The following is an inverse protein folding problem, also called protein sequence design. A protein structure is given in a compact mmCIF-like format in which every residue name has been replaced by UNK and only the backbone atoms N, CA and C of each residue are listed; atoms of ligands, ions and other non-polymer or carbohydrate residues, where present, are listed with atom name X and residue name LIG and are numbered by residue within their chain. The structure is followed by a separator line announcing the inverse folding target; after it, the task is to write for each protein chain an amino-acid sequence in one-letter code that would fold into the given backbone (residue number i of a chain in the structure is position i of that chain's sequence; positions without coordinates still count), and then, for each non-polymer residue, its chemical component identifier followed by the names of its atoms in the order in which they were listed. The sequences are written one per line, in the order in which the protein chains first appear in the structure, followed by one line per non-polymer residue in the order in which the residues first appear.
data_IF_628480534529
#
_entry.id   IF_628480534529
#
_cell.length_a   1.000
_cell.length_b   1.000
_cell.length_c   1.000
_cell.angle_alpha   90.00
_cell.angle_beta   90.00
_cell.angle_gamma   90.00
#
_symmetry.space_group_name_H-M   'P 1'
#
loop_
_entity.id
_entity.type
_entity.pdbx_description
1 polymer ?
#
# COMPACT_ATOMS: atom_id res chain seq x y z
N UNK A 1 -30.96 -64.50 -52.70
CA UNK A 1 -31.26 -64.50 -51.16
C UNK A 1 -30.33 -63.43 -50.89
N UNK A 2 -30.59 -62.97 -49.70
CA UNK A 2 -30.25 -62.10 -48.68
C UNK A 2 -28.33 -61.94 -48.45
N UNK A 3 -27.45 -61.35 -48.56
CA UNK A 3 -26.07 -60.48 -48.08
C UNK A 3 -26.38 -60.18 -46.24
N UNK A 4 -25.32 -60.43 -45.94
CA UNK A 4 -25.08 -60.27 -44.95
C UNK A 4 -25.25 -59.01 -44.15
N UNK A 5 -25.67 -58.57 -43.33
CA UNK A 5 -25.31 -57.07 -42.97
C UNK A 5 -24.24 -57.16 -41.63
N UNK A 6 -23.07 -55.88 -41.70
CA UNK A 6 -22.45 -55.67 -41.03
C UNK A 6 -23.06 -55.07 -39.53
N UNK A 7 -22.94 -55.21 -38.80
CA UNK A 7 -22.77 -54.21 -37.38
C UNK A 7 -21.85 -53.37 -36.91
N UNK A 8 -22.33 -52.48 -36.96
CA UNK A 8 -21.11 -50.81 -36.09
C UNK A 8 -21.74 -50.83 -35.37
N UNK A 9 -20.57 -51.02 -34.37
CA UNK A 9 -21.02 -50.77 -32.79
C UNK A 9 -20.39 -48.93 -33.11
N UNK A 10 -21.80 -48.41 -32.30
CA UNK A 10 -21.57 -46.76 -31.89
C UNK A 10 -20.96 -46.56 -30.68
N UNK A 11 -19.84 -46.14 -29.95
CA UNK A 11 -19.28 -45.75 -28.85
C UNK A 11 -20.28 -44.43 -28.42
N UNK A 12 -21.15 -44.25 -27.62
CA UNK A 12 -21.41 -43.16 -26.67
C UNK A 12 -20.90 -42.66 -25.85
N UNK A 13 -20.01 -41.54 -26.26
CA UNK A 13 -19.39 -41.09 -25.06
C UNK A 13 -20.33 -39.79 -23.96
N UNK A 14 -20.53 -40.35 -23.10
CA UNK A 14 -21.28 -39.24 -21.80
C UNK A 14 -20.07 -38.61 -21.52
N UNK A 15 -20.53 -37.23 -21.70
CA UNK A 15 -19.18 -36.31 -20.90
C UNK A 15 -20.38 -35.78 -20.08
N UNK A 16 -19.75 -35.62 -18.91
CA UNK A 16 -20.53 -35.30 -17.12
C UNK A 16 -20.26 -34.00 -17.44
N UNK A 17 -21.21 -32.98 -17.28
CA UNK A 17 -20.32 -31.43 -17.41
C UNK A 17 -20.84 -31.55 -15.82
N UNK A 18 -19.45 -30.25 -15.28
CA UNK A 18 -19.40 -30.42 -13.70
C UNK A 18 -19.65 -29.28 -13.68
N UNK A 19 -20.79 -29.21 -13.23
CA UNK A 19 -21.35 -27.41 -12.65
C UNK A 19 -20.38 -26.57 -11.51
N UNK A 20 -19.61 -25.73 -11.71
CA UNK A 20 -19.21 -25.28 -10.76
C UNK A 20 -20.07 -24.24 -10.06
N UNK A 21 -20.90 -24.62 -8.78
CA UNK A 21 -20.94 -23.69 -8.22
C UNK A 21 -20.49 -22.41 -7.82
N UNK A 22 -20.60 -21.20 -8.41
CA UNK A 22 -20.40 -19.74 -8.06
C UNK A 22 -20.23 -19.85 -6.42
N UNK A 23 -20.13 -19.29 -5.06
CA UNK A 23 -20.02 -18.59 -4.00
C UNK A 23 -20.87 -17.51 -4.24
N UNK A 24 -22.30 -17.63 -4.13
CA UNK A 24 -22.56 -15.84 -3.71
C UNK A 24 -22.35 -15.40 -2.56
N UNK A 25 -21.72 -14.63 -2.51
CA UNK A 25 -21.50 -14.12 -1.48
C UNK A 25 -20.25 -13.15 -1.31
N UNK A 26 -19.26 -12.60 -2.31
CA UNK A 26 -18.55 -11.30 -2.05
C UNK A 26 -19.71 -10.34 -2.05
N UNK A 27 -19.56 -10.13 -0.91
CA UNK A 27 -19.92 -8.54 -0.42
C UNK A 27 -18.71 -7.70 -1.06
N UNK A 28 -18.52 -6.53 -2.02
CA UNK A 28 -17.30 -5.72 -2.56
C UNK A 28 -17.10 -4.83 -1.14
N UNK A 29 -16.53 -4.66 -0.65
CA UNK A 29 -16.03 -4.16 0.11
C UNK A 29 -15.22 -3.15 -0.11
N UNK A 30 -15.85 -2.18 -1.28
CA UNK A 30 -15.10 -1.38 -2.23
C UNK A 30 -15.51 0.15 -1.75
N UNK A 31 -14.44 1.02 -1.06
CA UNK A 31 -15.05 2.74 -1.38
C UNK A 31 -16.23 2.56 -1.44
N UNK A 32 -16.83 3.00 -0.19
CA UNK A 32 -18.76 3.43 -0.15
C UNK A 32 -18.18 4.50 -1.44
N UNK A 33 -19.75 4.11 -2.34
CA UNK A 33 -19.60 5.07 -3.48
C UNK A 33 -20.26 6.79 -2.91
N UNK A 34 -19.00 7.38 -3.82
CA UNK A 34 -19.28 8.63 -4.04
C UNK A 34 -19.81 8.08 -5.57
N UNK A 35 -21.08 7.58 -5.91
CA UNK A 35 -21.66 7.60 -7.04
C UNK A 35 -20.66 6.27 -7.84
N UNK A 36 -21.79 4.78 -7.93
CA UNK A 36 -21.71 4.76 -9.44
C UNK A 36 -21.67 5.53 -10.75
N UNK A 37 -20.61 4.89 -11.46
CA UNK A 37 -20.25 6.04 -12.30
C UNK A 37 -19.69 7.48 -12.42
N UNK A 38 -19.12 7.43 -10.71
CA UNK A 38 -18.20 8.53 -10.25
C UNK A 38 -16.74 9.06 -10.74
N UNK A 39 -16.46 9.93 -11.23
CA UNK A 39 -15.42 10.23 -12.00
C UNK A 39 -13.92 9.65 -11.55
N UNK A 40 -13.24 8.56 -12.31
CA UNK A 40 -11.99 7.76 -11.89
C UNK A 40 -11.25 8.80 -11.06
N UNK A 41 -10.91 10.08 -11.90
CA UNK A 41 -10.26 11.35 -11.73
C UNK A 41 -10.39 11.66 -10.39
N UNK A 42 -11.70 12.02 -10.01
CA UNK A 42 -12.05 12.48 -8.56
C UNK A 42 -11.58 11.19 -7.24
N UNK A 43 -11.49 10.01 -8.02
CA UNK A 43 -11.30 8.97 -6.91
C UNK A 43 -10.11 8.81 -6.66
N UNK A 44 -9.42 8.59 -7.79
CA UNK A 44 -7.99 9.15 -7.72
C UNK A 44 -7.32 10.13 -6.96
N UNK A 45 -8.15 11.42 -6.68
CA UNK A 45 -7.63 12.58 -6.01
C UNK A 45 -7.75 12.07 -4.65
N UNK A 46 -8.37 11.38 -4.05
CA UNK A 46 -8.75 11.00 -2.90
C UNK A 46 -7.70 9.44 -2.77
N UNK A 47 -7.51 9.09 -3.11
CA UNK A 47 -6.56 7.47 -3.23
C UNK A 47 -5.10 7.84 -3.41
N UNK A 48 -4.69 9.38 -4.13
CA UNK A 48 -3.10 9.69 -4.22
C UNK A 48 -2.96 10.35 -2.69
N UNK A 49 -3.53 10.68 -1.63
CA UNK A 49 -3.39 10.97 -0.37
C UNK A 49 -3.28 9.68 0.05
N UNK A 50 -4.34 8.99 -0.17
CA UNK A 50 -4.93 8.10 1.10
C UNK A 50 -3.85 6.96 0.89
N UNK A 51 -2.87 6.91 -0.39
CA UNK A 51 -1.63 6.53 -0.80
C UNK A 51 -0.36 6.63 -0.63
N UNK A 52 -0.63 8.35 -0.44
CA UNK A 52 1.07 9.15 -0.05
C UNK A 52 1.69 9.44 -1.06
N UNK A 53 1.15 9.57 -1.82
CA UNK A 53 1.93 9.70 -3.26
C UNK A 53 2.44 11.03 -3.41
N UNK A 54 1.79 11.97 -3.26
CA UNK A 54 2.22 13.15 -3.20
C UNK A 54 3.07 13.55 -1.96
N UNK A 55 2.85 13.20 -0.85
CA UNK A 55 4.00 13.59 0.18
C UNK A 55 5.66 12.60 -0.23
N UNK A 56 5.78 11.48 -0.86
CA UNK A 56 6.67 10.85 -1.25
C UNK A 56 7.23 11.62 -2.65
N UNK A 57 6.79 12.12 -3.70
CA UNK A 57 6.93 12.49 -5.03
C UNK A 57 6.83 13.73 -4.99
N UNK A 58 7.24 14.45 -3.90
CA UNK A 58 7.08 16.10 -4.12
C UNK A 58 8.10 16.46 -3.33
N UNK A 59 9.42 16.47 -3.61
CA UNK A 59 10.62 17.42 -3.14
C UNK A 59 10.90 18.47 -2.04
N UNK A 60 10.85 19.19 -0.85
CA UNK A 60 11.12 20.30 -0.78
C UNK A 60 11.41 21.29 -1.55
N UNK A 61 9.96 22.61 -1.53
CA UNK A 61 10.10 23.36 -2.83
C UNK A 61 10.21 23.19 -4.08
N UNK A 62 9.83 22.01 -4.48
CA UNK A 62 10.03 20.72 -6.04
C UNK A 62 7.83 21.21 -6.32
N UNK A 63 7.93 20.70 -7.71
CA UNK A 63 6.62 20.73 -8.33
C UNK A 63 6.22 19.80 -7.84
N UNK A 64 4.18 19.64 -7.44
CA UNK A 64 3.88 18.50 -6.65
C UNK A 64 4.10 17.33 -7.70
N UNK A 65 4.31 16.24 -6.90
CA UNK A 65 4.51 14.58 -8.10
C UNK A 65 5.68 14.64 -8.73
N UNK A 66 6.57 15.03 -8.69
CA UNK A 66 7.73 15.44 -9.76
C UNK A 66 9.14 14.99 -9.38
N UNK A 67 8.88 14.05 -8.19
CA UNK A 67 10.26 13.76 -7.59
C UNK A 67 10.98 14.16 -7.31
N UNK A 68 12.15 13.96 -6.76
CA UNK A 68 13.25 13.86 -6.87
C UNK A 68 13.40 14.45 -4.84
N UNK A 69 12.78 13.86 -4.21
CA UNK A 69 12.69 13.98 -2.56
C UNK A 69 14.19 12.55 -2.26
N UNK A 70 14.56 12.93 -1.62
CA UNK A 70 15.91 12.23 -1.09
C UNK A 70 14.97 11.62 -0.05
N UNK A 71 15.66 9.95 0.18
CA UNK A 71 15.11 9.67 1.39
C UNK A 71 16.60 8.62 1.89
N UNK A 72 16.88 8.67 3.45
CA UNK A 72 17.96 8.41 3.85
C UNK A 72 17.16 6.87 4.45
N UNK A 73 18.22 6.25 4.08
CA UNK A 73 18.26 4.79 4.64
C UNK A 73 19.79 4.04 5.24
N UNK A 74 19.88 3.24 5.95
CA UNK A 74 21.11 2.39 6.53
C UNK A 74 21.93 1.93 5.05
N UNK A 75 20.74 2.03 3.78
CA UNK A 75 21.57 1.09 2.89
C UNK A 75 21.82 2.31 1.75
N UNK A 76 21.82 3.23 1.83
CA UNK A 76 21.76 4.17 1.74
C UNK A 76 20.62 5.72 1.01
N UNK A 77 20.94 6.68 0.25
CA UNK A 77 20.00 7.00 -0.28
C UNK A 77 18.83 6.54 -1.29
N UNK A 78 17.72 6.55 -1.53
CA UNK A 78 16.65 6.89 -2.22
C UNK A 78 16.19 8.05 -2.81
N UNK A 79 16.06 8.53 -4.29
CA UNK A 79 15.42 9.47 -4.37
C UNK A 79 14.15 9.03 -5.08
N UNK A 80 13.02 9.42 -4.88
CA UNK A 80 12.12 9.29 -5.62
C UNK A 80 11.53 9.58 -7.04
N UNK A 81 10.52 9.02 -7.84
CA UNK A 81 10.81 9.55 -9.06
C UNK A 81 9.57 10.67 -9.76
N UNK A 82 9.79 11.35 -11.05
CA UNK A 82 8.81 11.98 -11.62
C UNK A 82 7.59 10.84 -11.49
N UNK A 83 6.37 11.21 -11.05
CA UNK A 83 5.34 10.57 -11.76
C UNK A 83 4.36 10.94 -12.09
N UNK A 84 4.48 12.37 -12.75
CA UNK A 84 3.34 13.08 -13.25
C UNK A 84 3.62 12.99 -15.03
N UNK A 85 2.65 12.89 -15.98
CA UNK A 85 2.20 12.29 -16.79
C UNK A 85 3.30 12.61 -18.13
N UNK A 86 4.19 13.45 -17.68
CA UNK A 86 5.38 13.61 -18.56
C UNK A 86 6.10 12.55 -19.36
N UNK A 87 5.89 12.20 -20.94
CA UNK A 87 6.57 11.24 -21.24
C UNK A 87 7.68 10.77 -21.40
N UNK A 88 8.78 11.25 -21.16
CA UNK A 88 9.98 11.85 -21.40
C UNK A 88 10.76 11.46 -19.60
N UNK A 89 10.25 11.81 -18.99
CA UNK A 89 11.08 11.96 -17.53
C UNK A 89 10.05 11.21 -16.10
N UNK A 90 8.65 11.77 -16.79
CA UNK A 90 7.65 10.99 -15.93
C UNK A 90 7.38 9.41 -16.33
N UNK A 91 5.99 9.37 -15.99
CA UNK A 91 5.26 7.94 -16.38
C UNK A 91 4.37 8.27 -17.07
N UNK A 92 4.47 9.00 -18.55
CA UNK A 92 3.57 9.41 -19.29
C UNK A 92 3.15 8.06 -20.31
N UNK A 93 4.21 7.24 -20.55
CA UNK A 93 4.39 6.07 -21.51
C UNK A 93 4.14 4.88 -20.41
N UNK A 94 3.47 4.88 -19.28
CA UNK A 94 3.33 3.73 -19.03
C UNK A 94 1.97 3.47 -19.08
N UNK A 95 1.30 2.06 -19.48
CA UNK A 95 0.09 1.38 -20.04
C UNK A 95 -0.21 1.22 -18.61
N UNK A 96 -1.27 0.55 -18.40
CA UNK A 96 -2.17 0.10 -17.56
C UNK A 96 -1.51 -0.94 -16.66
N UNK A 97 -1.11 -1.96 -17.85
CA UNK A 97 -0.31 -2.95 -17.01
C UNK A 97 0.99 -3.04 -16.90
N UNK A 98 1.43 -1.93 -17.01
CA UNK A 98 2.91 -1.48 -16.43
C UNK A 98 2.78 -0.71 -15.22
N UNK A 99 1.79 0.56 -14.70
CA UNK A 99 1.22 0.46 -13.52
C UNK A 99 0.80 -0.06 -12.54
N UNK A 100 0.35 -1.48 -12.62
CA UNK A 100 0.02 -2.25 -11.71
C UNK A 100 0.96 -3.18 -11.52
N UNK A 101 2.11 -3.29 -12.58
CA UNK A 101 2.85 -4.13 -12.37
C UNK A 101 4.16 -3.31 -11.44
N UNK A 102 4.38 -2.34 -11.71
CA UNK A 102 5.00 -1.39 -10.70
C UNK A 102 4.49 -1.38 -9.17
N UNK A 103 3.57 -1.11 -9.06
CA UNK A 103 2.60 -0.88 -7.51
C UNK A 103 2.40 -2.44 -7.11
N UNK A 104 1.72 -3.17 -7.67
CA UNK A 104 1.09 -4.89 -7.28
C UNK A 104 2.73 -5.74 -7.07
N UNK A 105 3.61 -5.52 -7.66
CA UNK A 105 4.49 -6.64 -8.36
C UNK A 105 6.31 -6.06 -7.80
N UNK A 106 6.04 -4.56 -8.33
CA UNK A 106 7.92 -3.98 -7.86
C UNK A 106 8.64 -4.26 -8.82
N UNK A 107 7.89 -4.07 -10.03
CA UNK A 107 9.03 -4.35 -11.54
C UNK A 107 8.94 -3.22 -12.18
N UNK A 108 9.86 -2.36 -12.92
CA UNK A 108 9.43 -1.86 -13.92
C UNK A 108 9.12 -2.30 -15.19
N UNK A 109 8.50 -1.37 -16.02
CA UNK A 109 8.04 -1.89 -17.61
C UNK A 109 9.14 -2.54 -18.03
N UNK A 110 10.00 -2.68 -17.71
CA UNK A 110 11.42 -2.96 -18.70
C UNK A 110 11.82 -4.49 -17.53
N UNK A 111 11.10 -4.95 -16.66
CA UNK A 111 11.30 -6.31 -15.81
C UNK A 111 12.08 -5.90 -14.33
N UNK A 112 12.89 -4.54 -14.49
CA UNK A 112 13.62 -4.68 -13.10
C UNK A 112 13.21 -4.46 -11.78
N UNK A 113 13.76 -5.15 -11.00
CA UNK A 113 13.28 -4.98 -9.58
C UNK A 113 13.55 -3.62 -8.57
N UNK A 114 12.19 -3.23 -8.29
CA UNK A 114 12.31 -2.03 -7.48
C UNK A 114 12.55 -2.66 -6.39
N UNK A 115 13.64 -1.87 -5.39
CA UNK A 115 13.77 -1.49 -3.80
C UNK A 115 12.61 -1.49 -3.34
N UNK A 116 12.40 -2.09 -2.13
CA UNK A 116 11.25 -2.39 -1.29
C UNK A 116 11.63 -0.67 -0.12
N UNK A 117 11.82 0.05 -0.63
CA UNK A 117 11.60 1.68 -0.72
C UNK A 117 10.69 1.87 -0.91
N UNK A 118 9.86 2.01 -2.50
CA UNK A 118 8.74 2.07 -2.70
C UNK A 118 7.88 0.22 -2.37
N UNK A 119 7.08 0.78 -1.62
CA UNK A 119 5.62 0.05 -0.54
C UNK A 119 5.12 -0.71 -1.67
N UNK A 120 5.64 -1.77 -2.94
CA UNK A 120 4.83 -2.37 -3.58
C UNK A 120 4.58 -3.58 -2.52
N UNK A 121 5.29 -4.09 -1.55
CA UNK A 121 4.80 -5.04 -0.64
C UNK A 121 3.46 -4.85 0.24
N UNK A 122 3.11 -3.18 0.24
CA UNK A 122 1.96 -2.84 0.59
C UNK A 122 1.16 -2.88 -0.64
N UNK A 123 1.07 -2.17 -1.68
CA UNK A 123 0.29 -1.93 -2.24
C UNK A 123 -0.01 -2.94 -3.53
N UNK A 124 0.29 -4.23 -3.27
CA UNK A 124 0.07 -5.58 -3.53
C UNK A 124 -1.08 -5.91 -3.46
N UNK A 125 -1.86 -5.68 -2.69
CA UNK A 125 -2.96 -5.39 -1.18
C UNK A 125 -4.34 -4.60 -1.91
N UNK A 126 -3.68 -3.62 -2.99
CA UNK A 126 -4.65 -2.66 -2.99
C UNK A 126 -5.44 -3.21 -4.48
N UNK A 127 -6.79 -3.17 -4.61
CA UNK A 127 -7.32 -3.45 -5.52
C UNK A 127 -7.03 -2.76 -7.12
N UNK A 128 -6.77 -3.15 -8.01
CA UNK A 128 -6.48 -2.87 -9.29
C UNK A 128 -7.51 -1.61 -9.35
N UNK A 129 -8.59 -1.69 -9.33
CA UNK A 129 -9.54 -0.06 -9.76
C UNK A 129 -8.96 0.58 -8.83
N UNK A 130 -8.85 0.69 -7.83
CA UNK A 130 -7.39 1.77 -6.85
C UNK A 130 -7.01 2.36 -7.77
N UNK A 131 -5.87 1.30 -7.89
CA UNK A 131 -4.45 1.64 -8.45
C UNK A 131 -4.59 2.60 -10.31
N UNK A 132 -5.88 2.29 -10.88
CA UNK A 132 -6.15 2.45 -11.70
C UNK A 132 -6.94 3.73 -11.78
N UNK A 133 -7.97 4.10 -10.58
CA UNK A 133 -8.21 5.53 -10.37
C UNK A 133 -6.92 6.31 -9.90
N UNK A 134 -6.23 5.79 -9.31
CA UNK A 134 -5.44 6.54 -8.68
C UNK A 134 -4.00 6.92 -9.99
N UNK A 135 -3.84 6.14 -11.25
CA UNK A 135 -3.13 6.71 -12.57
C UNK A 135 -4.08 7.51 -13.17
N UNK A 136 -5.76 7.40 -13.18
CA UNK A 136 -6.40 8.27 -13.59
C UNK A 136 -5.94 10.06 -13.24
N UNK A 137 -6.04 9.85 -11.91
CA UNK A 137 -5.56 11.32 -11.53
C UNK A 137 -4.51 11.76 -11.51
N UNK A 138 -3.31 10.86 -11.60
CA UNK A 138 -2.44 11.29 -11.66
C UNK A 138 -2.11 11.53 -13.51
N UNK A 139 -2.30 11.20 -14.76
CA UNK A 139 -2.79 11.13 -15.48
C UNK A 139 -2.87 12.56 -16.20
N UNK A 140 -4.75 13.33 -15.51
CA UNK A 140 -4.80 14.25 -15.82
C UNK A 140 -4.52 15.34 -14.62
N UNK A 141 -2.57 15.24 -13.97
CA UNK A 141 -2.00 16.30 -13.98
C UNK A 141 -1.36 17.07 -14.96
N UNK A 142 -0.74 18.37 -14.53
CA UNK A 142 -0.03 18.93 -15.91
C UNK A 142 1.63 17.89 -15.53
N UNK A 143 1.69 18.07 -16.90
CA UNK A 143 3.34 17.18 -17.21
C UNK A 143 4.36 18.06 -16.39
N UNK A 144 5.46 17.64 -15.44
CA UNK A 144 6.89 17.88 -15.63
C UNK A 144 7.80 17.66 -16.22
N UNK A 145 8.59 18.42 -16.73
CA UNK A 145 9.90 17.72 -17.07
C UNK A 145 10.77 17.92 -16.25
N UNK A 146 10.96 16.75 -15.45
CA UNK A 146 12.35 16.77 -14.30
C UNK A 146 12.91 15.13 -14.40
N UNK A 147 14.54 15.51 -14.38
CA UNK A 147 14.75 14.11 -14.93
C UNK A 147 14.61 13.72 -13.56
N UNK A 148 14.79 12.23 -13.74
CA UNK A 148 14.73 11.43 -11.94
C UNK A 148 16.44 11.39 -11.87
N UNK A 149 16.73 11.93 -10.27
CA UNK A 149 18.27 11.63 -9.92
C UNK A 149 18.49 9.67 -9.92
N UNK A 150 19.24 9.60 -10.23
CA UNK A 150 20.10 8.05 -9.66
C UNK A 150 20.10 7.77 -7.73
N UNK A 151 20.10 6.85 -7.42
CA UNK A 151 19.83 6.22 -6.21
C UNK A 151 21.81 6.62 -5.47
N UNK A 152 21.97 6.97 -4.40
CA UNK A 152 23.34 6.92 -4.14
C UNK A 152 23.22 5.75 -2.80
N UNK A 153 23.51 4.59 -3.67
CA UNK A 153 23.36 3.22 -2.94
C UNK A 153 24.95 2.47 -3.29
N UNK A 154 25.54 2.09 -2.55
CA UNK A 154 26.85 1.25 -2.35
C UNK A 154 26.84 -0.52 -2.83
N UNK A 155 27.71 -1.17 -3.41
CA UNK A 155 27.78 -2.49 -3.52
C UNK A 155 27.61 -3.16 -1.98
N UNK A 156 26.84 -4.31 -1.51
CA UNK A 156 26.44 -5.13 -2.40
C UNK A 156 24.91 -4.54 -2.78
N UNK A 157 24.20 -3.28 -2.20
CA UNK A 157 22.84 -2.88 -2.85
C UNK A 157 22.33 -2.38 -4.06
N UNK A 158 23.56 -1.71 -4.57
CA UNK A 158 23.34 -1.27 -6.05
C UNK A 158 23.04 -2.26 -7.27
N UNK A 159 23.34 -3.73 -6.66
CA UNK A 159 23.03 -4.62 -7.77
C UNK A 159 21.78 -5.06 -7.95
N UNK A 160 20.72 -4.45 -8.50
CA UNK A 160 19.26 -4.95 -8.96
C UNK A 160 18.78 -6.27 -8.66
N UNK A 161 19.44 -6.94 -9.42
CA UNK A 161 19.34 -8.88 -9.78
C UNK A 161 19.08 -9.52 -8.05
N UNK A 162 19.59 -9.09 -7.16
CA UNK A 162 19.87 -9.00 -5.77
C UNK A 162 18.05 -9.13 -4.81
N UNK A 163 17.57 -7.81 -5.38
CA UNK A 163 15.94 -7.68 -4.95
C UNK A 163 15.30 -8.84 -5.35
N UNK A 164 15.67 -9.30 -6.34
CA UNK A 164 14.83 -10.30 -6.98
C UNK A 164 14.73 -11.71 -5.64
N UNK A 165 16.03 -11.88 -5.03
CA UNK A 165 16.28 -13.02 -3.96
C UNK A 165 15.58 -12.13 -2.74
N UNK A 166 15.62 -10.71 -2.47
CA UNK A 166 14.86 -10.07 -1.66
C UNK A 166 13.73 -10.19 -1.67
N UNK A 167 13.03 -10.26 -2.83
CA UNK A 167 11.50 -10.66 -2.84
C UNK A 167 10.82 -11.85 -2.86
N UNK A 168 11.69 -13.11 -3.06
CA UNK A 168 11.12 -14.55 -2.88
C UNK A 168 11.49 -14.48 -1.45
N UNK A 169 11.92 -13.91 -0.62
CA UNK A 169 12.20 -14.34 0.85
C UNK A 169 11.30 -13.14 1.73
N UNK A 170 11.07 -11.90 1.01
CA UNK A 170 10.23 -11.26 1.92
C UNK A 170 9.07 -10.49 1.64
N UNK A 171 8.53 -11.06 0.36
CA UNK A 171 7.45 -10.04 -0.60
C UNK A 171 6.60 -11.56 -0.93
N UNK A 172 4.91 -11.27 -0.37
CA UNK A 172 4.37 -12.34 -0.85
C UNK A 172 3.15 -11.43 -0.99
N UNK A 173 3.04 -11.84 -3.18
CA UNK A 173 2.01 -10.88 -3.99
C UNK A 173 0.54 -11.39 -3.48
N UNK A 174 -0.10 -10.43 -3.55
CA UNK A 174 -1.90 -10.63 -3.33
C UNK A 174 -2.36 -9.41 -2.51
N UNK A 175 -3.99 -9.71 -3.16
CA UNK A 175 -4.91 -8.89 -3.14
C UNK A 175 -5.27 -8.79 -1.49
N UNK A 176 -5.53 -7.76 -0.99
CA UNK A 176 -6.39 -7.71 0.31
C UNK A 176 -7.59 -8.82 0.18
N UNK A 177 -8.01 -9.12 1.55
CA UNK A 177 -8.63 -10.36 2.08
C UNK A 177 -9.31 -9.89 3.06
N UNK A 178 -10.43 -9.04 2.92
CA UNK A 178 -11.59 -9.32 3.85
C UNK A 178 -11.58 -9.92 5.16
N UNK A 179 -11.55 -10.10 6.56
CA UNK A 179 -11.34 -11.03 7.53
C UNK A 179 -13.17 -11.36 7.72
N UNK A 180 -13.31 -12.49 7.39
CA UNK A 180 -14.20 -13.29 7.78
C UNK A 180 -15.07 -12.85 9.38
N UNK A 181 -16.05 -12.61 9.39
CA UNK A 181 -16.81 -11.92 10.89
C UNK A 181 -16.24 -11.05 11.45
N UNK A 182 -14.97 -10.42 10.85
CA UNK A 182 -15.08 -8.41 10.70
C UNK A 182 -16.01 -7.45 11.14
N UNK A 183 -16.21 -6.63 11.63
CA UNK A 183 -17.19 -5.30 11.21
C UNK A 183 -16.34 -4.65 10.04
N UNK A 184 -17.42 -4.56 8.97
CA UNK A 184 -17.36 -3.55 7.79
C UNK A 184 -16.17 -2.32 8.27
N UNK A 185 -16.55 -1.82 9.22
CA UNK A 185 -15.67 -0.69 9.16
C UNK A 185 -13.88 -1.29 9.76
N UNK A 186 -13.66 -2.62 10.46
CA UNK A 186 -12.33 -3.32 10.94
C UNK A 186 -12.03 -3.52 9.70
N UNK A 187 -12.48 -3.87 8.35
CA UNK A 187 -12.01 -4.56 7.21
C UNK A 187 -11.59 -3.64 6.25
N UNK A 188 -12.77 -1.88 6.74
CA UNK A 188 -11.93 -1.18 6.14
C UNK A 188 -10.42 -0.37 6.01
N UNK A 189 -10.83 -0.75 7.78
CA UNK A 189 -9.36 0.35 8.12
C UNK A 189 -8.68 -0.53 7.90
N UNK A 190 -8.63 -1.71 7.79
CA UNK A 190 -7.24 -3.04 7.85
C UNK A 190 -6.55 -2.91 5.98
N UNK A 191 -7.53 -2.39 5.22
CA UNK A 191 -7.64 -1.97 3.82
C UNK A 191 -7.09 -0.64 3.71
N UNK A 192 -7.20 0.65 4.58
CA UNK A 192 -6.15 1.64 4.27
C UNK A 192 -4.50 1.48 5.28
N UNK A 193 -4.74 0.59 6.13
CA UNK A 193 -3.88 0.43 6.99
C UNK A 193 -2.78 -0.42 6.24
N UNK A 194 -2.86 -1.42 5.63
CA UNK A 194 -2.11 -2.68 4.92
C UNK A 194 -2.00 -2.74 3.57
N UNK A 195 -2.63 -1.48 2.98
CA UNK A 195 -2.59 -1.64 1.63
C UNK A 195 -2.36 -0.16 0.87
N UNK A 196 -3.21 0.73 0.84
CA UNK A 196 -3.31 2.37 0.57
C UNK A 196 -1.76 2.82 1.73
N UNK A 197 -2.18 3.19 2.86
CA UNK A 197 -1.62 3.98 3.58
C UNK A 197 -0.14 3.22 4.31
N UNK A 198 -0.49 2.07 4.01
CA UNK A 198 1.17 1.60 3.89
C UNK A 198 1.94 1.46 5.62
N UNK A 199 0.97 1.86 6.71
CA UNK A 199 1.14 1.96 8.29
C UNK A 199 2.77 1.16 8.39
N UNK A 200 2.45 -0.38 8.29
CA UNK A 200 3.52 -1.04 8.70
C UNK A 200 4.65 -0.91 7.95
N UNK A 201 5.32 -0.13 6.70
CA UNK A 201 6.78 -0.12 6.71
C UNK A 201 7.18 0.86 7.38
N UNK A 202 6.76 2.24 8.21
CA UNK A 202 7.33 2.70 8.89
C UNK A 202 7.53 1.94 10.57
N UNK A 203 5.67 1.46 10.99
CA UNK A 203 5.84 0.77 12.37
C UNK A 203 6.31 -0.50 12.31
N UNK A 204 6.74 -1.16 11.59
CA UNK A 204 7.24 -2.38 12.06
C UNK A 204 8.96 -2.48 11.66
N UNK A 205 9.40 -3.22 12.55
CA UNK A 205 11.07 -3.27 12.78
C UNK A 205 11.36 -4.30 11.73
N UNK A 206 12.15 -4.09 11.09
CA UNK A 206 12.95 -4.67 10.26
C UNK A 206 14.06 -5.25 10.40
N UNK A 207 14.40 -6.98 9.92
CA UNK A 207 15.83 -7.32 10.09
C UNK A 207 16.57 -6.36 9.33
N UNK A 208 18.44 -7.07 9.63
CA UNK A 208 19.43 -6.49 8.81
C UNK A 208 19.30 -6.48 7.72
N UNK A 209 18.28 -7.48 6.86
CA UNK A 209 18.34 -7.08 5.26
C UNK A 209 17.47 -6.55 4.79
N UNK A 210 16.48 -5.66 5.87
CA UNK A 210 15.49 -4.62 5.41
C UNK A 210 14.02 -5.02 5.28
N UNK A 211 13.44 -6.73 5.38
CA UNK A 211 12.52 -7.06 5.24
C UNK A 211 11.50 -6.99 7.03
N UNK A 212 10.41 -6.69 6.64
CA UNK A 212 10.20 -6.41 7.98
C UNK A 212 9.76 -7.75 8.95
N UNK A 213 9.77 -7.75 10.24
CA UNK A 213 9.25 -8.38 11.05
C UNK A 213 7.88 -8.85 11.55
N UNK A 214 7.39 -10.13 10.63
CA UNK A 214 5.52 -9.54 10.62
C UNK A 214 5.68 -10.15 11.96
N UNK A 215 6.19 -10.94 12.70
CA UNK A 215 5.66 -11.06 14.54
C UNK A 215 5.53 -9.67 15.21
N UNK A 216 6.20 -8.75 14.34
CA UNK A 216 5.78 -7.11 15.34
C UNK A 216 5.37 -6.67 14.63
N UNK A 217 4.21 -6.72 13.30
CA UNK A 217 3.52 -5.79 12.58
C UNK A 217 3.27 -4.64 13.67
N UNK A 218 3.28 -3.57 13.12
CA UNK A 218 2.77 -2.68 14.08
C UNK A 218 3.46 -2.23 15.42
N UNK A 219 4.48 -2.63 15.30
CA UNK A 219 4.41 -2.98 17.28
C UNK A 219 6.00 -1.49 17.08
N UNK A 220 6.33 -0.72 16.44
CA UNK A 220 7.05 0.55 16.07
C UNK A 220 8.77 0.11 16.16
N UNK A 221 9.19 0.68 15.83
CA UNK A 221 10.68 0.55 15.71
C UNK A 221 11.51 1.16 16.52
N UNK A 222 13.09 1.67 16.88
CA UNK A 222 13.62 2.82 17.67
C UNK A 222 14.22 3.05 15.70
N UNK A 223 14.58 2.37 15.21
CA UNK A 223 15.23 3.04 13.80
C UNK A 223 14.50 2.71 12.74
N UNK A 224 13.64 4.08 13.27
CA UNK A 224 12.85 4.88 11.54
C UNK A 224 13.19 5.48 10.59
N UNK A 225 12.37 5.69 9.89
CA UNK A 225 13.14 6.98 9.09
C UNK A 225 14.07 8.06 9.59
N UNK A 226 14.93 8.66 9.14
CA UNK A 226 16.16 9.38 9.28
C UNK A 226 16.50 9.17 10.93
N UNK A 227 16.49 8.10 11.03
CA UNK A 227 16.64 7.85 12.58
C UNK A 227 15.56 7.73 13.62
N UNK A 228 15.13 8.23 13.29
CA UNK A 228 13.84 8.48 14.81
C UNK A 228 13.18 7.24 15.09
N UNK A 229 13.04 7.48 16.20
CA UNK A 229 11.93 6.56 16.86
C UNK A 229 10.44 6.03 15.96
N UNK A 230 9.74 5.56 16.02
CA UNK A 230 8.53 4.89 15.03
C UNK A 230 7.63 4.27 16.74
N UNK A 231 6.49 5.17 16.99
CA UNK A 231 5.74 4.47 18.23
C UNK A 231 5.39 3.17 17.70
N UNK A 232 4.79 2.27 18.68
CA UNK A 232 3.58 1.12 18.58
C UNK A 232 2.95 1.36 18.40
N UNK A 233 1.64 1.00 17.62
CA UNK A 233 -0.10 1.42 17.26
C UNK A 233 -0.25 0.70 17.25
N UNK A 234 0.03 -0.54 17.94
CA UNK A 234 -0.95 -1.84 18.43
C UNK A 234 -2.14 -1.39 19.43
N UNK A 235 -2.60 -2.10 20.59
CA UNK A 235 -3.05 -1.62 21.62
C UNK A 235 -2.73 -2.09 22.72
N UNK A 236 -1.61 -2.77 22.74
CA UNK A 236 -0.52 -2.66 23.98
C UNK A 236 -0.64 -1.64 25.10
N UNK A 237 -1.54 -1.38 25.65
CA UNK A 237 -1.23 -0.41 26.89
C UNK A 237 -0.16 0.48 27.63
N UNK A 238 1.10 -0.46 27.42
CA UNK A 238 2.39 0.27 28.71
C UNK A 238 3.13 0.98 27.08
N UNK A 239 3.43 0.51 25.63
CA UNK A 239 4.23 0.76 24.69
C UNK A 239 3.57 1.10 23.63
N UNK A 240 1.66 0.93 23.19
CA UNK A 240 1.10 0.97 22.19
C UNK A 240 0.11 2.21 22.48
N UNK A 241 -0.82 1.99 21.45
CA UNK A 241 -2.37 3.06 22.02
C UNK A 241 -3.51 2.32 22.85
N UNK A 242 -2.85 1.23 23.62
CA UNK A 242 -3.91 0.43 24.35
C UNK A 242 -4.74 1.92 25.00
N UNK A 243 -4.82 2.62 25.47
CA UNK A 243 -5.45 3.86 26.53
C UNK A 243 -5.96 4.71 25.62
N UNK A 244 -5.77 5.09 24.19
CA UNK A 244 -6.46 5.41 23.45
C UNK A 244 -7.83 5.15 22.52
N UNK A 245 -9.24 5.99 22.46
CA UNK A 245 -10.15 5.74 21.96
C UNK A 245 -10.15 6.04 20.00
N UNK A 246 -10.98 5.63 19.61
CA UNK A 246 -11.28 5.50 18.00
C UNK A 246 -11.69 7.09 18.35
N UNK A 247 -11.56 7.68 19.16
CA UNK A 247 -12.03 9.62 18.40
C UNK A 247 -10.40 9.73 18.33
N UNK A 248 -9.69 9.77 19.48
CA UNK A 248 -8.30 9.51 19.49
C UNK A 248 -7.37 9.74 18.54
N UNK A 249 -7.30 8.87 17.46
CA UNK A 249 -6.68 7.98 16.52
C UNK A 249 -7.13 8.82 15.27
N UNK A 250 -8.58 8.77 15.52
CA UNK A 250 -9.19 9.60 14.33
C UNK A 250 -8.74 11.56 14.25
N UNK A 251 -9.18 11.97 15.58
CA UNK A 251 -8.42 13.43 15.63
C UNK A 251 -6.99 13.28 15.37
N UNK A 252 -5.87 12.36 15.45
CA UNK A 252 -4.70 12.51 14.98
C UNK A 252 -4.45 12.58 13.63
N UNK A 253 -4.84 11.28 13.50
CA UNK A 253 -4.90 11.44 11.64
C UNK A 253 -5.65 12.47 10.91
N UNK A 254 -6.53 13.29 11.55
CA UNK A 254 -7.07 14.67 10.84
C UNK A 254 -6.53 15.96 10.98
N UNK A 255 -5.69 15.89 12.34
CA UNK A 255 -4.92 17.22 12.48
C UNK A 255 -3.39 16.79 12.94
N UNK A 256 -2.88 16.21 13.17
CA UNK A 256 -1.47 15.54 14.15
C UNK A 256 -1.65 15.47 15.68
N UNK A 257 -3.18 15.91 16.00
CA UNK A 257 -2.62 16.39 17.43
C UNK A 257 -2.80 15.04 17.85
N UNK A 258 -2.42 15.02 19.19
CA UNK A 258 -2.16 13.46 19.97
C UNK A 258 -3.14 13.92 21.52
N UNK A 259 -3.62 12.70 21.63
CA UNK A 259 -4.53 13.04 23.14
C UNK A 259 -4.35 13.83 24.25
N UNK A 260 -2.78 14.05 24.47
CA UNK A 260 -1.76 14.62 25.44
C UNK A 260 -1.76 16.53 25.19
N UNK A 261 -2.57 16.33 23.97
CA UNK A 261 -2.55 18.01 22.83
C UNK A 261 -0.83 18.18 22.89
N UNK A 262 -0.35 17.18 22.37
CA UNK A 262 1.27 17.50 21.67
C UNK A 262 0.82 16.66 20.01
N UNK A 263 1.74 17.26 19.21
CA UNK A 263 1.70 16.96 17.79
C UNK A 263 2.80 15.76 17.77
N UNK A 264 2.01 15.25 16.59
CA UNK A 264 3.18 14.37 15.56
C UNK A 264 4.14 15.43 15.24
N UNK A 265 5.31 15.13 14.98
CA UNK A 265 6.64 15.10 14.28
C UNK A 265 7.59 14.56 13.26
N UNK A 266 8.25 15.48 12.47
CA UNK A 266 9.22 14.34 11.32
C UNK A 266 8.40 14.17 10.21
N UNK A 267 8.26 12.76 10.11
CA UNK A 267 8.03 12.06 9.09
C UNK A 267 6.33 11.92 8.80
N UNK A 268 5.83 12.02 10.01
CA UNK A 268 4.74 11.31 10.58
C UNK A 268 3.66 12.43 10.43
N UNK A 269 4.22 13.81 10.55
CA UNK A 269 3.27 15.15 10.45
C UNK A 269 3.17 15.15 8.99
N UNK A 270 4.02 15.38 8.01
CA UNK A 270 3.66 15.24 6.56
C UNK A 270 2.48 13.79 6.03
N UNK A 271 2.69 12.85 6.62
CA UNK A 271 1.79 12.09 6.63
C UNK A 271 0.42 12.56 6.91
N UNK A 272 0.51 13.15 7.57
CA UNK A 272 -0.88 13.75 8.21
C UNK A 272 -1.43 14.80 7.67
N UNK A 273 -0.61 15.76 6.84
CA UNK A 273 -0.76 16.90 6.04
C UNK A 273 -1.11 16.38 5.16
N UNK A 274 -0.28 15.58 4.24
CA UNK A 274 -0.39 15.60 3.08
C UNK A 274 -1.20 14.02 2.20
N UNK A 275 -1.62 13.69 3.32
CA UNK A 275 -2.02 11.92 3.37
C UNK A 275 -3.57 11.97 4.34
N UNK A 276 -3.52 11.34 5.78
CA UNK A 276 -4.84 10.89 6.86
C UNK A 276 -5.82 12.28 6.78
N UNK A 277 -5.04 13.55 6.94
CA UNK A 277 -5.69 14.70 6.86
C UNK A 277 -6.95 14.88 5.66
N UNK A 278 -6.64 14.71 4.74
CA UNK A 278 -7.66 14.34 3.29
C UNK A 278 -8.67 13.20 3.65
N UNK A 279 -8.49 12.03 3.91
CA UNK A 279 -9.02 10.93 4.30
C UNK A 279 -10.95 11.35 4.65
N UNK A 280 -11.70 10.85 4.52
CA UNK A 280 -13.16 10.88 5.16
C UNK A 280 -12.74 10.90 6.79
N UNK A 281 -13.98 11.57 7.40
CA UNK A 281 -13.94 11.10 8.58
C UNK A 281 -14.46 9.43 9.43
N UNK A 282 -15.09 8.71 8.38
CA UNK A 282 -15.64 7.59 8.40
C UNK A 282 -13.86 6.45 8.33
N UNK A 283 -13.23 6.78 7.30
CA UNK A 283 -12.05 6.40 6.85
C UNK A 283 -11.19 6.84 7.86
N UNK A 284 -11.04 7.32 8.67
CA UNK A 284 -10.34 7.72 9.95
C UNK A 284 -10.27 6.94 11.19
N UNK A 285 -11.58 7.09 11.76
CA UNK A 285 -12.80 6.65 12.27
C UNK A 285 -12.04 4.47 12.40
N UNK A 286 -12.31 4.21 11.01
CA UNK A 286 -12.11 2.69 10.16
C UNK A 286 -10.61 2.59 10.65
N UNK A 287 -9.46 3.27 10.52
CA UNK A 287 -8.45 2.99 10.84
C UNK A 287 -8.37 3.08 12.36
N UNK A 288 -8.96 3.75 12.90
CA UNK A 288 -8.61 3.49 14.41
C UNK A 288 -9.16 2.07 15.26
N UNK A 289 -10.71 2.22 14.39
CA UNK A 289 -11.03 0.85 14.79
C UNK A 289 -10.25 -0.43 14.59
N UNK A 290 -10.05 -0.06 13.46
CA UNK A 290 -8.93 -1.79 13.05
C UNK A 290 -7.50 -2.40 14.00
N UNK A 291 -7.05 -0.51 14.13
CA UNK A 291 -5.65 -0.53 14.98
C UNK A 291 -6.14 -0.94 16.46
N UNK A 292 -7.36 -0.64 16.74
CA UNK A 292 -7.93 -1.36 18.37
C UNK A 292 -8.08 -2.95 18.51
N UNK A 293 -8.51 -2.82 17.11
CA UNK A 293 -8.58 -4.01 17.10
C UNK A 293 -7.43 -5.58 17.23
N UNK A 294 -6.72 -4.95 16.68
CA UNK A 294 -5.32 -5.83 16.33
C UNK A 294 -5.32 -6.81 18.39
N UNK A 295 -4.25 -7.58 18.15
CA UNK A 295 -3.28 -8.37 19.12
C UNK A 295 -2.67 -7.39 19.31
N UNK A 296 -2.42 -6.77 21.03
CA UNK A 296 -1.27 -6.52 21.54
C UNK A 296 -0.06 -6.91 21.46
N UNK A 297 0.74 -5.86 21.13
CA UNK A 297 2.19 -6.24 20.90
C UNK A 297 3.00 -5.83 21.72
N UNK A 298 4.11 -6.48 23.04
CA UNK A 298 4.47 -5.04 23.40
C UNK A 298 5.97 -5.13 23.05
N UNK A 299 6.08 -3.44 22.39
CA UNK A 299 7.39 -3.46 22.06
C UNK A 299 7.96 -2.10 21.93
N UNK A 300 9.21 -1.51 22.15
CA UNK A 300 9.93 -0.29 22.20
C UNK A 300 10.02 -0.09 23.48
N UNK A 301 10.17 1.19 23.57
CA UNK A 301 10.03 2.08 24.80
C UNK A 301 8.52 2.60 25.31
N UNK A 302 7.93 2.18 26.61
CA UNK A 302 6.90 2.76 27.15
C UNK A 302 6.58 3.89 26.56
N UNK A 303 5.21 4.37 26.51
CA UNK A 303 4.84 5.72 26.46
C UNK A 303 5.10 6.71 27.31
N UNK A 304 5.57 7.46 27.25
CA UNK A 304 5.74 8.79 28.47
C UNK A 304 4.65 9.12 28.79
N UNK A 305 4.54 9.19 29.99
CA UNK A 305 3.07 10.15 30.28
C UNK A 305 3.49 11.22 30.15
#
# INVERSE_FOLDING_TARGET
MRRPALLSFRTATLLAALAFATPAGATEYFVTETGAGGDAVARGAYLVHAAGCIACHTAPGGQPLAGGRAMATPFGTFHTPNITPDPETGIGRWSDADFLQALQHGLSPAGEHYYPVFPFTSYTKAAPADLLAIKAYLFAQAPVVAANKPHEIGFPFSVRLLQAGWKALFFRPGEFRPRAGAAPEVNRGAYLVQALGHCGECHTPRNPAGGLLIGLALAGTSDGPDGEAVPNITPDRETGIGGWSVDDIAELLASGTKPDFDNVQGSMGEVVEEGTAHLTAADRAAIGAYLLSLPPVRHGKPRGN
#
